data_IF_025451369932
#
_entry.id   IF_025451369932
#
_cell.length_a   1.000
_cell.length_b   1.000
_cell.length_c   1.000
_cell.angle_alpha   90.00
_cell.angle_beta   90.00
_cell.angle_gamma   90.00
#
_symmetry.space_group_name_H-M   'P 1'
#
loop_
_entity.id
_entity.type
_entity.pdbx_description
1 polymer ?
#
# COMPACT_ATOMS: atom_id res chain seq x y z
N UNK A 1 25.75 -14.95 0.53
CA UNK A 1 25.14 -13.93 0.04
C UNK A 1 23.59 -14.42 -0.57
N UNK A 2 22.56 -14.41 -0.15
CA UNK A 2 21.28 -14.91 -1.28
C UNK A 2 21.10 -13.77 -2.03
N UNK A 3 21.07 -14.16 -3.40
CA UNK A 3 21.13 -13.05 -4.66
C UNK A 3 19.46 -13.72 -4.90
N UNK A 4 18.69 -12.95 -5.48
CA UNK A 4 17.45 -13.30 -5.98
C UNK A 4 17.23 -13.39 -7.63
N UNK A 5 17.48 -14.57 -8.10
CA UNK A 5 17.94 -14.47 -9.55
C UNK A 5 16.43 -14.74 -10.14
N UNK A 6 15.19 -15.46 -10.00
CA UNK A 6 13.97 -15.48 -10.47
C UNK A 6 13.02 -15.28 -9.43
N UNK A 7 11.83 -14.67 -10.21
CA UNK A 7 10.68 -14.75 -9.49
C UNK A 7 9.66 -15.21 -10.48
N UNK A 8 8.40 -15.68 -10.11
CA UNK A 8 7.21 -16.31 -10.73
C UNK A 8 6.16 -16.08 -9.54
N UNK A 9 5.22 -15.40 -10.37
CA UNK A 9 4.00 -15.39 -9.78
C UNK A 9 2.90 -16.42 -10.81
N UNK A 10 2.25 -17.28 -10.04
CA UNK A 10 1.74 -18.22 -9.97
C UNK A 10 0.37 -17.90 -10.27
N UNK A 11 -1.19 -17.65 -10.84
CA UNK A 11 -2.59 -17.54 -10.59
C UNK A 11 -3.03 -18.53 -10.67
N UNK A 12 -2.72 -19.50 -9.58
CA UNK A 12 -3.27 -20.37 -8.42
C UNK A 12 -4.49 -20.14 -7.70
N UNK A 13 -5.05 -20.76 -6.94
CA UNK A 13 -6.05 -20.86 -5.57
C UNK A 13 -5.23 -20.14 -4.55
N UNK A 14 -3.85 -20.16 -4.57
CA UNK A 14 -2.96 -19.60 -3.15
C UNK A 14 -2.64 -18.49 -3.58
N UNK A 15 -2.04 -17.88 -5.11
CA UNK A 15 -1.72 -16.43 -5.54
C UNK A 15 -0.39 -16.93 -4.79
N UNK A 16 0.19 -17.88 -5.36
CA UNK A 16 1.56 -18.63 -5.10
C UNK A 16 2.68 -17.28 -5.59
N UNK A 17 3.79 -17.44 -5.25
CA UNK A 17 4.39 -16.42 -5.44
C UNK A 17 6.21 -17.46 -4.92
N UNK A 18 6.84 -17.52 -6.41
CA UNK A 18 8.20 -18.40 -6.08
C UNK A 18 8.92 -17.80 -6.49
N UNK A 19 10.28 -18.09 -5.58
CA UNK A 19 11.25 -16.81 -5.78
C UNK A 19 12.42 -17.73 -5.66
N UNK A 20 13.31 -17.80 -6.64
CA UNK A 20 14.55 -18.79 -7.02
C UNK A 20 15.87 -17.91 -6.15
N UNK A 21 16.93 -18.31 -5.68
CA UNK A 21 18.11 -17.85 -5.53
C UNK A 21 19.19 -18.29 -5.40
N UNK A 22 20.09 -17.71 -5.95
CA UNK A 22 21.26 -18.08 -5.85
C UNK A 22 22.26 -17.92 -4.41
N UNK A 23 22.46 -18.65 -3.78
CA UNK A 23 23.42 -18.91 -2.61
C UNK A 23 24.65 -18.66 -2.73
N UNK A 24 25.37 -17.38 -2.42
CA UNK A 24 26.97 -17.84 -2.31
C UNK A 24 27.37 -18.48 -1.39
N UNK A 25 28.92 -18.78 -1.40
CA UNK A 25 29.46 -19.48 -0.36
C UNK A 25 29.87 -19.31 1.02
N UNK A 26 29.61 -17.71 1.02
CA UNK A 26 29.81 -17.04 2.52
C UNK A 26 28.86 -17.48 3.25
N UNK A 27 27.57 -18.34 3.60
CA UNK A 27 26.80 -18.96 4.01
C UNK A 27 27.52 -20.07 4.69
N UNK A 28 27.78 -20.76 3.30
CA UNK A 28 28.54 -22.19 4.70
C UNK A 28 30.06 -21.61 5.31
N UNK A 29 31.01 -20.62 4.63
CA UNK A 29 32.32 -20.73 5.34
C UNK A 29 32.11 -19.86 6.70
N UNK A 30 31.25 -19.04 7.00
CA UNK A 30 31.13 -18.05 8.28
C UNK A 30 30.53 -18.80 9.13
N UNK A 31 30.80 -19.61 9.91
CA UNK A 31 29.81 -19.91 11.23
C UNK A 31 29.07 -18.93 11.97
N UNK A 32 29.49 -18.16 12.29
CA UNK A 32 29.75 -16.92 13.71
C UNK A 32 28.34 -16.07 13.00
N UNK A 33 28.12 -16.08 11.85
CA UNK A 33 27.15 -14.72 11.23
C UNK A 33 26.36 -15.70 10.20
N UNK A 34 25.50 -14.82 10.54
CA UNK A 34 23.98 -15.30 9.93
C UNK A 34 23.40 -14.36 8.68
N UNK A 35 23.72 -14.92 7.55
CA UNK A 35 23.62 -14.38 6.28
C UNK A 35 22.11 -13.88 6.17
N UNK A 36 21.98 -12.93 5.61
CA UNK A 36 19.85 -12.20 5.84
C UNK A 36 19.57 -12.09 3.76
N UNK A 37 18.69 -12.34 3.03
CA UNK A 37 18.96 -11.70 1.96
C UNK A 37 18.56 -9.94 2.07
N UNK A 38 18.86 -9.47 0.69
CA UNK A 38 17.51 -8.37 0.80
C UNK A 38 16.01 -8.71 1.27
N UNK A 39 15.30 -7.54 1.30
CA UNK A 39 13.70 -7.53 1.85
C UNK A 39 13.30 -7.88 0.03
N UNK A 40 12.28 -8.75 0.17
CA UNK A 40 11.23 -9.21 -1.06
C UNK A 40 9.78 -8.91 -0.24
N UNK A 41 9.15 -8.64 -1.30
CA UNK A 41 7.73 -8.45 -0.93
C UNK A 41 6.62 -9.37 -1.23
N UNK A 42 5.86 -10.36 -0.62
CA UNK A 42 4.68 -10.89 -0.73
C UNK A 42 3.28 -10.80 -0.09
N UNK A 43 2.28 -11.27 -0.79
CA UNK A 43 1.17 -10.28 0.06
C UNK A 43 0.78 -9.45 1.27
N UNK A 44 1.34 -8.31 0.44
CA UNK A 44 1.25 -6.80 0.73
C UNK A 44 2.15 -6.99 2.32
N UNK A 45 3.43 -7.93 2.53
CA UNK A 45 3.91 -7.97 3.76
C UNK A 45 5.48 -8.09 3.24
N UNK A 46 6.21 -7.30 3.89
CA UNK A 46 7.89 -7.51 3.64
C UNK A 46 8.29 -8.98 4.77
N UNK A 47 9.53 -9.45 3.72
CA UNK A 47 9.83 -10.72 4.31
C UNK A 47 11.76 -10.48 3.77
N UNK A 48 11.94 -11.84 4.53
CA UNK A 48 13.66 -11.86 3.87
C UNK A 48 13.89 -13.70 4.14
N UNK A 49 15.05 -14.12 3.72
CA UNK A 49 15.25 -15.44 3.79
C UNK A 49 16.66 -15.15 4.79
N UNK A 50 17.05 -15.69 6.35
CA UNK A 50 18.05 -15.84 6.42
C UNK A 50 18.08 -17.58 6.92
N UNK A 51 20.10 -17.57 6.82
CA UNK A 51 20.73 -18.47 6.94
C UNK A 51 21.36 -18.19 8.39
N UNK A 52 21.34 -19.09 9.17
CA UNK A 52 21.89 -19.53 10.21
C UNK A 52 22.99 -20.66 10.12
N UNK A 53 24.15 -21.11 10.58
CA UNK A 53 24.65 -22.38 10.84
C UNK A 53 25.40 -22.47 12.36
N UNK A 54 24.70 -23.87 12.41
CA UNK A 54 25.31 -24.23 13.92
C UNK A 54 25.55 -25.53 13.44
N UNK A 55 26.89 -25.93 14.38
CA UNK A 55 27.28 -27.52 14.67
C UNK A 55 27.15 -28.27 13.39
N UNK A 56 28.14 -27.36 12.45
CA UNK A 56 27.85 -27.83 10.79
C UNK A 56 26.31 -27.70 9.85
N UNK A 57 25.60 -27.74 10.40
CA UNK A 57 24.54 -27.77 9.88
C UNK A 57 23.89 -26.32 9.97
N UNK A 58 23.77 -26.49 8.46
CA UNK A 58 23.05 -25.19 7.68
C UNK A 58 21.61 -24.97 7.86
N UNK A 59 20.75 -24.14 8.66
CA UNK A 59 19.64 -23.49 8.91
C UNK A 59 18.97 -22.91 7.80
N UNK A 60 17.73 -22.30 7.77
CA UNK A 60 17.14 -21.72 6.97
C UNK A 60 15.54 -21.08 7.09
N UNK A 61 15.36 -19.79 7.03
CA UNK A 61 14.31 -18.92 8.07
C UNK A 61 13.56 -18.37 7.23
N UNK A 62 12.37 -18.32 7.01
CA UNK A 62 11.45 -17.29 6.45
C UNK A 62 11.41 -16.20 7.24
N UNK A 63 11.51 -14.91 7.56
CA UNK A 63 11.20 -13.88 8.56
C UNK A 63 10.86 -13.09 7.64
N UNK A 64 9.55 -12.20 8.58
CA UNK A 64 8.54 -11.19 8.43
C UNK A 64 8.66 -9.93 9.05
N UNK A 65 9.45 -9.14 8.02
CA UNK A 65 9.94 -7.70 8.40
C UNK A 65 9.08 -6.70 8.49
N UNK A 66 7.78 -6.41 9.02
CA UNK A 66 6.64 -5.77 9.06
C UNK A 66 6.13 -5.82 10.49
N UNK A 67 6.93 -7.10 11.32
CA UNK A 67 6.25 -6.92 12.40
C UNK A 67 5.74 -6.39 13.39
N UNK A 68 4.24 -6.31 14.02
CA UNK A 68 3.47 -4.93 14.68
C UNK A 68 3.07 -5.46 15.65
N UNK A 69 2.78 -5.17 16.69
CA UNK A 69 1.82 -5.02 17.81
C UNK A 69 0.44 -5.49 17.22
N UNK A 70 -0.22 -6.63 18.35
CA UNK A 70 -1.54 -6.80 17.48
C UNK A 70 -1.46 -7.50 16.50
N UNK A 71 -0.65 -7.38 15.13
CA UNK A 71 -0.36 -7.94 14.19
C UNK A 71 -0.28 -9.44 14.04
N UNK A 72 -1.00 -10.41 12.97
CA UNK A 72 -0.13 -11.86 12.58
C UNK A 72 -0.43 -12.14 11.02
N UNK A 73 0.42 -12.63 10.77
CA UNK A 73 0.63 -12.99 9.25
C UNK A 73 -0.14 -14.65 9.16
N UNK A 74 -0.76 -15.51 8.33
CA UNK A 74 -0.88 -16.51 8.64
C UNK A 74 -0.11 -17.01 7.06
N UNK A 75 0.48 -17.96 6.40
CA UNK A 75 1.48 -18.29 5.33
C UNK A 75 1.49 -19.68 5.30
N UNK A 76 1.51 -20.45 3.94
CA UNK A 76 2.02 -21.79 3.37
C UNK A 76 3.44 -21.10 2.65
N UNK A 77 4.06 -22.00 2.91
CA UNK A 77 5.71 -21.69 2.39
C UNK A 77 6.33 -23.58 2.36
N UNK A 78 7.40 -23.46 1.38
CA UNK A 78 7.94 -23.98 1.17
C UNK A 78 9.44 -23.35 0.43
N UNK A 79 10.20 -23.95 1.26
CA UNK A 79 11.79 -24.06 0.97
C UNK A 79 12.23 -25.42 -0.06
N UNK A 80 13.01 -25.36 -0.88
CA UNK A 80 13.40 -26.37 -1.91
C UNK A 80 15.40 -26.00 -2.41
N UNK A 81 15.65 -26.76 -1.76
CA UNK A 81 17.04 -26.64 -2.05
C UNK A 81 17.15 -28.05 -3.67
N UNK A 82 17.44 -26.83 -4.49
CA UNK A 82 17.57 -27.60 -6.04
C UNK A 82 19.05 -28.18 -6.79
N UNK A 83 19.47 -29.56 -6.11
CA UNK A 83 19.85 -30.30 -6.59
C UNK A 83 20.10 -29.86 -8.22
N UNK A 84 21.28 -30.44 -8.57
CA UNK A 84 22.09 -30.05 -9.83
C UNK A 84 22.08 -30.90 -11.04
N UNK A 85 22.02 -32.49 -10.87
CA UNK A 85 22.25 -33.34 -10.98
C UNK A 85 20.90 -33.67 -11.36
N UNK A 86 19.63 -33.67 -10.84
CA UNK A 86 18.32 -34.16 -10.87
C UNK A 86 17.00 -34.07 -9.74
N UNK A 87 16.03 -33.27 -10.32
CA UNK A 87 15.25 -32.71 -9.36
C UNK A 87 14.61 -33.61 -8.49
N UNK A 88 14.50 -34.90 -8.78
CA UNK A 88 14.25 -35.82 -7.82
C UNK A 88 15.01 -35.97 -6.00
N UNK A 89 16.85 -35.38 -6.28
CA UNK A 89 17.26 -35.51 -5.42
C UNK A 89 17.04 -34.31 -4.65
N UNK A 90 16.72 -33.14 -4.84
CA UNK A 90 15.89 -31.97 -4.51
C UNK A 90 15.82 -32.23 -3.23
N UNK A 91 15.92 -31.38 -1.90
CA UNK A 91 15.93 -31.64 -0.58
C UNK A 91 15.05 -30.58 -0.71
N UNK A 92 13.64 -30.53 0.71
CA UNK A 92 12.59 -29.69 0.82
C UNK A 92 12.00 -29.49 1.94
N UNK A 93 11.31 -28.49 2.96
CA UNK A 93 10.61 -28.50 4.36
C UNK A 93 9.74 -27.35 3.39
N UNK A 94 8.51 -27.72 4.30
CA UNK A 94 7.08 -26.56 4.24
C UNK A 94 6.73 -26.74 5.26
N UNK A 95 5.61 -25.48 5.53
CA UNK A 95 4.61 -25.61 6.68
C UNK A 95 3.49 -24.71 5.88
N UNK A 96 2.11 -24.89 6.37
CA UNK A 96 1.01 -24.82 5.96
C UNK A 96 0.62 -24.18 7.51
N UNK A 97 -0.37 -22.48 6.84
CA UNK A 97 -0.84 -21.47 7.50
C UNK A 97 0.13 -21.44 8.89
N UNK A 98 1.33 -21.21 8.67
CA UNK A 98 2.24 -20.97 9.30
C UNK A 98 2.18 -19.56 9.90
N UNK A 99 2.31 -19.40 11.70
CA UNK A 99 1.55 -17.95 12.15
C UNK A 99 3.41 -17.32 12.41
N UNK A 100 3.03 -15.75 11.68
CA UNK A 100 4.27 -14.87 12.39
C UNK A 100 3.78 -14.11 13.29
N UNK A 101 4.32 -13.33 14.10
CA UNK A 101 3.84 -12.09 15.14
C UNK A 101 4.73 -11.72 15.23
N UNK A 102 4.92 -10.67 16.11
CA UNK A 102 5.95 -9.95 16.98
C UNK A 102 6.84 -10.49 17.37
N UNK A 103 6.22 -11.17 18.18
CA UNK A 103 7.09 -11.86 19.75
C UNK A 103 8.10 -13.45 18.35
N UNK A 104 7.54 -13.76 17.25
CA UNK A 104 7.69 -15.16 16.15
C UNK A 104 7.56 -14.21 15.49
N UNK A 105 8.66 -13.89 14.65
CA UNK A 105 8.56 -13.21 13.53
C UNK A 105 10.03 -13.86 12.21
N UNK A 106 10.40 -14.64 12.90
CA UNK A 106 11.14 -15.71 12.30
C UNK A 106 10.53 -17.25 12.17
N UNK A 107 10.69 -18.17 11.09
CA UNK A 107 10.31 -19.39 11.17
C UNK A 107 10.78 -20.53 10.32
N UNK A 108 11.61 -21.64 10.14
CA UNK A 108 12.42 -22.17 9.43
C UNK A 108 12.52 -23.32 10.33
N UNK A 109 13.59 -24.15 9.71
CA UNK A 109 13.98 -25.26 9.91
C UNK A 109 15.77 -24.71 10.32
N UNK A 110 15.88 -25.22 11.30
CA UNK A 110 17.66 -24.88 11.59
C UNK A 110 18.19 -26.08 11.63
N UNK A 111 17.77 -27.33 11.35
CA UNK A 111 18.29 -28.72 11.04
C UNK A 111 17.57 -28.77 9.61
N UNK A 112 18.37 -28.11 8.94
CA UNK A 112 17.53 -28.31 6.96
C UNK A 112 18.59 -29.23 6.33
N UNK A 113 20.19 -28.97 6.66
CA UNK A 113 20.75 -29.72 5.78
C UNK A 113 22.28 -29.58 6.42
N UNK A 114 23.10 -30.69 6.74
CA UNK A 114 24.50 -30.87 6.89
C UNK A 114 25.43 -30.23 5.78
N UNK A 115 26.39 -29.19 6.51
CA UNK A 115 27.27 -28.35 5.14
C UNK A 115 27.99 -29.50 4.50
N UNK A 116 28.54 -30.16 4.70
CA UNK A 116 28.83 -31.68 4.51
C UNK A 116 28.09 -31.86 3.09
N UNK A 117 26.75 -32.12 3.26
CA UNK A 117 26.18 -32.84 2.43
C UNK A 117 25.50 -31.84 1.14
N UNK A 118 25.84 -30.38 1.24
CA UNK A 118 25.95 -29.50 0.04
C UNK A 118 26.81 -29.66 -0.95
N UNK A 119 27.72 -30.24 -0.39
CA UNK A 119 29.12 -30.50 -1.15
C UNK A 119 29.18 -31.90 -1.83
N UNK A 120 28.57 -32.81 -0.74
CA UNK A 120 28.39 -33.93 -1.37
C UNK A 120 27.52 -34.54 -2.18
N UNK A 121 26.34 -34.02 -2.23
CA UNK A 121 25.17 -34.32 -3.23
C UNK A 121 24.68 -33.66 -4.41
N UNK A 122 25.47 -33.11 -4.67
CA UNK A 122 25.67 -32.10 -5.80
C UNK A 122 24.69 -30.52 -5.75
N UNK A 123 24.28 -30.50 -4.73
CA UNK A 123 23.75 -28.91 -4.78
C UNK A 123 24.55 -27.88 -4.67
N UNK A 124 25.78 -27.82 -4.73
CA UNK A 124 27.12 -26.94 -5.01
C UNK A 124 27.73 -26.59 -6.62
N UNK A 125 27.92 -25.67 -6.85
CA UNK A 125 28.69 -25.73 -8.00
C UNK A 125 30.49 -25.63 -7.58
N UNK A 126 31.00 -25.56 -8.49
CA UNK A 126 32.71 -25.58 -8.20
C UNK A 126 33.25 -23.90 -7.16
N UNK A 127 32.46 -23.37 -7.13
CA UNK A 127 32.47 -21.83 -6.33
C UNK A 127 31.67 -21.98 -4.91
N UNK A 128 31.28 -23.08 -5.15
CA UNK A 128 30.33 -24.12 -3.54
C UNK A 128 29.22 -22.55 -3.45
N UNK A 129 28.66 -22.05 -4.60
CA UNK A 129 27.07 -21.65 -4.91
C UNK A 129 26.02 -22.53 -5.18
N UNK A 130 24.55 -22.52 -4.22
CA UNK A 130 24.00 -23.61 -4.24
C UNK A 130 22.63 -22.66 -4.71
N UNK A 131 21.56 -23.04 -5.46
CA UNK A 131 20.13 -22.53 -5.53
C UNK A 131 19.29 -22.85 -4.47
N UNK A 132 18.95 -22.26 -3.98
CA UNK A 132 17.17 -22.18 -3.37
C UNK A 132 16.19 -21.32 -3.55
N UNK A 133 15.12 -22.39 -3.13
CA UNK A 133 13.99 -21.79 -3.98
C UNK A 133 12.87 -21.84 -2.89
N UNK A 134 11.91 -20.77 -2.59
CA UNK A 134 10.86 -20.37 -1.61
C UNK A 134 10.04 -20.32 -2.34
N UNK A 135 8.74 -21.19 -1.77
CA UNK A 135 7.54 -20.76 -2.37
C UNK A 135 6.76 -20.47 -1.26
N UNK A 136 5.73 -18.85 -1.64
CA UNK A 136 4.79 -18.50 -0.28
C UNK A 136 3.12 -18.86 -1.44
N UNK A 137 2.61 -18.70 -0.32
CA UNK A 137 1.41 -18.97 -0.82
C UNK A 137 0.25 -18.62 -0.11
N UNK A 138 -1.00 -18.48 0.13
CA UNK A 138 -2.37 -18.08 1.23
C UNK A 138 -2.10 -16.91 2.46
N UNK A 139 -1.37 -16.13 1.90
CA UNK A 139 -0.84 -15.03 2.65
C UNK A 139 -2.01 -14.37 3.28
N UNK A 140 -2.35 -14.56 4.49
CA UNK A 140 -3.62 -13.81 5.32
C UNK A 140 -3.11 -13.08 6.45
N UNK A 141 -3.14 -11.78 6.19
CA UNK A 141 -3.12 -10.70 7.17
C UNK A 141 -4.18 -10.29 8.27
N UNK A 142 -3.78 -10.50 9.64
CA UNK A 142 -5.11 -10.26 10.51
C UNK A 142 -3.99 -9.18 11.34
N UNK A 143 -4.84 -8.06 11.73
CA UNK A 143 -4.57 -6.86 12.80
C UNK A 143 -6.10 -7.33 14.01
N UNK A 144 -5.46 -7.42 15.41
CA UNK A 144 -6.24 -7.36 16.74
C UNK A 144 -5.35 -6.17 17.64
N UNK A 145 -7.13 -5.67 18.03
CA UNK A 145 -6.53 -4.81 19.17
C UNK A 145 -7.59 -4.66 20.02
N UNK A 146 -7.61 -3.97 21.32
CA UNK A 146 -8.63 -4.13 22.52
C UNK A 146 -8.97 -2.35 22.84
N UNK A 147 -10.10 -1.73 22.18
CA UNK A 147 -9.70 -0.10 22.44
C UNK A 147 -10.64 -0.38 23.82
N UNK A 148 -10.63 0.53 24.94
CA UNK A 148 -11.40 0.92 25.86
C UNK A 148 -12.08 2.26 25.58
N UNK A 149 -12.92 1.70 26.22
CA UNK A 149 -13.95 3.32 26.11
C UNK A 149 -14.33 3.21 27.27
N UNK A 150 -14.19 5.08 26.88
CA UNK A 150 -13.87 5.99 28.08
C UNK A 150 -15.71 6.13 28.69
N UNK A 151 -15.98 5.67 30.22
CA UNK A 151 -17.24 6.00 30.66
C UNK A 151 -18.37 7.15 30.46
N UNK A 152 -17.95 8.24 30.25
CA UNK A 152 -18.81 9.08 30.51
C UNK A 152 -18.97 9.28 28.47
N UNK A 153 -19.00 8.24 27.34
CA UNK A 153 -19.23 8.31 26.20
C UNK A 153 -20.58 8.22 26.61
N UNK A 154 -21.33 7.17 26.98
CA UNK A 154 -22.39 7.25 26.82
C UNK A 154 -23.59 8.22 27.63
N UNK A 155 -23.06 8.86 28.51
CA UNK A 155 -23.56 10.33 29.38
C UNK A 155 -24.00 9.28 30.50
N UNK A 156 -24.18 10.48 31.85
CA UNK A 156 -24.70 9.54 32.64
C UNK A 156 -26.16 9.67 32.40
N UNK A 157 -26.91 8.70 33.39
CA UNK A 157 -27.96 8.54 33.44
C UNK A 157 -28.81 9.49 34.36
N UNK A 158 -29.49 10.48 34.34
CA UNK A 158 -29.64 11.41 34.98
C UNK A 158 -30.55 11.10 36.24
N UNK A 159 -29.75 11.39 37.80
CA UNK A 159 -29.99 11.59 38.60
C UNK A 159 -30.96 12.95 38.48
N UNK A 160 -32.21 12.26 39.03
CA UNK A 160 -33.35 13.81 39.29
C UNK A 160 -32.84 14.26 40.24
N UNK A 161 -31.89 15.40 40.68
CA UNK A 161 -31.53 16.20 41.74
C UNK A 161 -32.50 17.23 42.31
N UNK A 162 -33.09 17.42 42.92
CA UNK A 162 -33.84 17.84 43.23
C UNK A 162 -33.89 19.79 43.81
N UNK A 163 -34.57 20.37 42.99
CA UNK A 163 -34.06 22.06 43.29
C UNK A 163 -33.94 22.38 44.63
N UNK A 164 -32.91 23.30 45.30
CA UNK A 164 -33.28 23.99 46.57
C UNK A 164 -32.09 24.81 45.97
N UNK A 165 -32.30 26.33 46.77
CA UNK A 165 -32.50 27.59 46.61
C UNK A 165 -31.27 27.97 47.62
N UNK A 166 -30.21 28.46 46.91
CA UNK A 166 -28.79 29.22 48.11
C UNK A 166 -28.68 30.61 47.88
N UNK A 167 -28.34 31.21 48.14
CA UNK A 167 -28.42 32.70 47.70
C UNK A 167 -26.51 33.09 48.84
N UNK A 168 -25.85 33.78 47.77
CA UNK A 168 -25.14 34.97 48.29
C UNK A 168 -23.84 34.46 48.92
N UNK A 169 -22.90 35.82 48.86
CA UNK A 169 -21.48 35.95 49.49
C UNK A 169 -20.44 36.09 48.54
N UNK A 170 -20.09 37.26 48.46
CA UNK A 170 -18.78 37.67 47.99
C UNK A 170 -18.01 37.95 49.45
N UNK A 171 -16.52 37.47 49.05
CA UNK A 171 -15.36 38.54 49.67
C UNK A 171 -13.90 37.89 49.29
N UNK A 172 -13.24 39.09 48.95
CA UNK A 172 -12.16 39.53 49.00
C UNK A 172 -10.95 38.17 50.07
N UNK A 173 -9.50 37.74 50.01
CA UNK A 173 -8.38 37.86 50.69
C UNK A 173 -7.40 37.78 49.92
N UNK A 174 -6.40 38.93 49.86
CA UNK A 174 -5.32 38.84 49.89
C UNK A 174 -3.89 38.38 50.91
N UNK A 175 -2.71 37.71 50.48
CA UNK A 175 -1.01 38.12 51.02
C UNK A 175 -0.43 36.77 50.22
N UNK A 176 0.22 37.52 49.64
CA UNK A 176 1.80 36.77 50.45
C UNK A 176 2.79 35.09 50.18
N UNK A 177 3.01 34.45 49.55
CA UNK A 177 4.62 35.50 49.05
C UNK A 177 6.21 35.18 49.89
N UNK A 178 7.01 34.11 48.98
CA UNK A 178 8.09 33.76 49.65
C UNK A 178 9.11 33.34 48.01
N UNK A 179 10.44 33.84 48.34
CA UNK A 179 11.44 33.52 47.30
C UNK A 179 12.43 32.69 47.66
N UNK A 180 12.85 31.87 46.90
CA UNK A 180 14.13 31.08 46.75
C UNK A 180 14.53 30.93 45.15
N UNK A 181 15.75 30.76 45.09
CA UNK A 181 16.86 31.01 43.62
C UNK A 181 17.64 29.92 43.52
N UNK A 182 17.97 29.27 42.36
CA UNK A 182 19.14 29.30 41.84
C UNK A 182 19.99 28.09 42.43
N UNK A 183 21.26 27.58 41.59
CA UNK A 183 21.79 27.50 40.11
C UNK A 183 21.24 26.09 39.44
N UNK A 184 21.41 25.65 38.09
CA UNK A 184 22.17 25.98 36.92
C UNK A 184 22.85 24.57 37.02
N UNK A 185 23.38 23.98 35.87
CA UNK A 185 23.43 24.25 34.61
C UNK A 185 23.91 22.45 33.67
N UNK A 186 24.27 22.48 32.45
CA UNK A 186 23.83 23.21 31.22
C UNK A 186 23.71 22.18 30.28
N UNK A 187 22.98 22.10 29.63
CA UNK A 187 23.30 22.09 27.74
C UNK A 187 23.19 20.56 26.97
N UNK A 188 22.34 20.02 26.11
CA UNK A 188 22.94 20.06 24.93
C UNK A 188 21.40 20.05 23.50
N UNK A 189 21.43 20.21 22.15
CA UNK A 189 20.57 21.13 21.70
C UNK A 189 19.95 20.30 20.47
N UNK A 190 18.35 20.64 20.21
CA UNK A 190 17.55 20.85 18.54
C UNK A 190 17.32 20.12 17.74
N UNK A 191 15.92 19.78 18.47
CA UNK A 191 14.88 19.51 18.23
C UNK A 191 13.96 20.80 17.16
N UNK A 192 13.60 20.92 15.97
CA UNK A 192 13.06 22.07 15.52
C UNK A 192 11.48 22.09 16.29
N UNK A 193 11.09 23.48 16.33
CA UNK A 193 9.62 23.69 16.43
C UNK A 193 8.75 23.51 15.70
N UNK A 194 7.58 22.93 15.84
CA UNK A 194 6.24 23.59 15.90
C UNK A 194 5.75 25.44 15.74
N UNK A 195 5.55 25.81 14.73
CA UNK A 195 5.32 26.92 14.75
C UNK A 195 3.92 26.80 14.66
N UNK A 196 3.05 28.05 15.57
CA UNK A 196 1.33 28.09 15.35
C UNK A 196 1.11 29.08 15.11
N UNK A 197 0.40 29.37 13.49
CA UNK A 197 0.04 30.75 12.92
C UNK A 197 -1.32 29.89 12.12
N UNK A 198 -2.55 31.16 13.09
CA UNK A 198 -3.72 31.23 12.69
C UNK A 198 -4.09 31.54 11.40
N UNK A 199 -5.02 31.00 10.48
CA UNK A 199 -6.42 31.40 10.64
C UNK A 199 -7.55 30.60 9.49
N UNK A 200 -8.24 30.82 9.92
CA UNK A 200 -9.84 30.51 9.35
C UNK A 200 -10.31 29.07 8.70
N UNK A 201 -10.68 28.09 9.41
CA UNK A 201 -11.80 27.43 9.56
C UNK A 201 -12.52 26.74 11.06
N UNK A 202 -13.78 26.41 11.28
CA UNK A 202 -14.15 25.80 12.54
C UNK A 202 -13.70 24.45 12.61
N UNK A 203 -12.65 24.44 14.04
CA UNK A 203 -12.89 22.97 14.48
C UNK A 203 -13.58 22.52 15.20
N UNK A 204 -14.39 21.41 15.11
CA UNK A 204 -15.95 21.10 16.18
C UNK A 204 -16.05 19.80 15.91
N UNK A 205 -15.33 18.54 15.60
CA UNK A 205 -15.68 17.51 16.48
C UNK A 205 -14.88 16.11 17.50
N UNK A 206 -13.46 17.33 17.60
CA UNK A 206 -13.00 16.24 18.86
C UNK A 206 -13.40 15.94 19.75
N UNK A 207 -14.10 14.76 20.30
CA UNK A 207 -15.12 14.54 21.66
C UNK A 207 -14.73 13.01 21.78
N UNK A 208 -14.85 12.17 21.00
CA UNK A 208 -15.84 10.77 21.21
C UNK A 208 -15.31 9.63 20.52
N UNK A 209 -13.64 10.37 19.32
CA UNK A 209 -13.27 9.12 18.34
C UNK A 209 -12.06 8.44 19.80
N UNK A 210 -12.55 6.86 19.20
CA UNK A 210 -11.78 5.85 19.54
C UNK A 210 -10.88 5.17 18.29
N UNK A 211 -9.68 5.28 18.69
CA UNK A 211 -8.16 4.79 17.69
C UNK A 211 -7.66 3.51 18.17
N UNK A 212 -7.44 2.94 17.38
CA UNK A 212 -6.31 1.47 17.10
C UNK A 212 -5.45 2.08 17.52
N UNK A 213 -4.00 1.78 18.31
CA UNK A 213 -2.65 1.59 17.32
C UNK A 213 -2.29 1.54 16.03
N UNK A 214 -1.73 2.04 15.52
CA UNK A 214 -1.15 1.62 13.97
C UNK A 214 -0.66 0.49 13.60
N UNK A 215 -0.56 0.15 12.42
CA UNK A 215 -0.26 -1.11 12.26
C UNK A 215 0.58 -1.15 10.47
N UNK A 216 1.28 -1.92 10.11
CA UNK A 216 1.59 -1.44 8.46
C UNK A 216 0.85 -2.61 7.26
N UNK A 217 0.72 -2.40 6.65
CA UNK A 217 0.34 -3.37 5.45
C UNK A 217 0.45 -2.54 3.92
N UNK A 218 1.32 -3.10 3.27
CA UNK A 218 0.93 -2.73 1.57
C UNK A 218 2.18 -1.99 1.63
N UNK A 219 3.12 -1.50 2.52
CA UNK A 219 3.89 -0.26 2.76
C UNK A 219 3.74 1.04 3.42
N UNK A 220 2.16 0.84 3.75
CA UNK A 220 1.47 2.29 4.19
C UNK A 220 1.43 1.56 6.09
N UNK A 221 1.36 2.87 6.48
CA UNK A 221 0.65 2.41 8.07
C UNK A 221 -0.88 3.03 8.30
N UNK A 222 -1.30 2.39 8.82
CA UNK A 222 -2.66 2.44 9.05
C UNK A 222 -3.52 2.32 10.16
N UNK A 223 -3.84 3.17 11.01
CA UNK A 223 -4.74 2.67 12.18
C UNK A 223 -6.91 2.68 11.25
N UNK A 224 -7.54 1.59 12.97
CA UNK A 224 -8.55 2.11 12.47
C UNK A 224 -9.49 3.22 13.79
N UNK A 225 -10.23 3.55 13.58
CA UNK A 225 -10.72 4.75 14.41
C UNK A 225 -12.39 3.79 13.92
N UNK A 226 -13.21 4.53 15.42
CA UNK A 226 -14.89 3.86 15.80
C UNK A 226 -15.38 5.56 16.06
N UNK A 227 -16.33 6.19 15.71
CA UNK A 227 -16.75 7.36 15.74
C UNK A 227 -18.21 7.00 15.90
N UNK A 228 -19.23 7.36 17.59
CA UNK A 228 -20.04 7.31 17.96
C UNK A 228 -20.37 8.83 17.26
N UNK A 229 -21.74 8.85 16.83
CA UNK A 229 -22.79 9.67 15.92
C UNK A 229 -23.25 10.23 17.27
N UNK A 230 -23.98 11.81 16.96
CA UNK A 230 -24.35 12.57 17.95
C UNK A 230 -26.14 12.60 17.76
N UNK A 231 -26.68 12.87 18.62
CA UNK A 231 -28.20 12.35 18.92
C UNK A 231 -28.82 13.69 17.56
N UNK A 232 -28.24 14.75 17.09
CA UNK A 232 -28.26 15.53 16.25
C UNK A 232 -28.48 14.90 14.61
N UNK A 233 -28.36 13.81 14.80
CA UNK A 233 -27.90 12.93 13.69
C UNK A 233 -29.07 11.96 12.99
N UNK A 234 -30.49 11.80 13.83
CA UNK A 234 -30.99 11.02 13.59
C UNK A 234 -29.74 9.57 13.94
N UNK A 235 -29.51 9.62 14.30
CA UNK A 235 -28.69 8.46 14.42
C UNK A 235 -27.93 7.90 15.74
N UNK A 236 -28.75 8.49 16.72
CA UNK A 236 -28.52 8.96 18.15
C UNK A 236 -27.56 7.06 18.40
N UNK A 237 -26.46 6.81 19.28
CA UNK A 237 -25.37 5.89 19.48
C UNK A 237 -25.13 4.96 18.12
N UNK A 238 -25.25 5.32 17.21
CA UNK A 238 -25.02 4.93 15.52
C UNK A 238 -23.56 5.05 16.32
N UNK A 239 -22.43 4.13 15.30
CA UNK A 239 -21.66 4.19 15.03
C UNK A 239 -20.65 4.24 13.15
N UNK A 240 -19.66 5.28 12.90
CA UNK A 240 -19.13 4.86 11.84
C UNK A 240 -17.47 4.29 12.27
N UNK A 241 -17.02 3.51 11.17
CA UNK A 241 -15.89 2.73 11.55
C UNK A 241 -14.42 3.35 9.87
N UNK A 242 -13.39 3.97 10.39
CA UNK A 242 -12.59 4.44 9.72
C UNK A 242 -11.64 3.75 9.24
N UNK A 243 -11.26 3.15 8.46
CA UNK A 243 -9.89 2.79 8.18
C UNK A 243 -8.59 3.81 7.80
N UNK A 244 -7.72 4.10 8.58
CA UNK A 244 -7.75 5.85 8.02
C UNK A 244 -5.67 5.15 7.46
N UNK A 245 -5.50 5.91 6.16
CA UNK A 245 -3.80 5.70 6.22
C UNK A 245 -3.62 6.64 6.66
N UNK A 246 -2.00 6.83 7.12
CA UNK A 246 -1.22 7.39 7.83
C UNK A 246 0.13 7.60 7.32
N UNK A 247 0.31 7.19 5.88
CA UNK A 247 1.64 7.48 4.76
C UNK A 247 1.21 7.43 3.48
N UNK A 248 1.94 7.89 2.84
CA UNK A 248 1.95 7.68 1.13
C UNK A 248 0.98 8.68 1.14
N UNK A 249 0.82 9.84 1.54
CA UNK A 249 -0.68 10.80 0.79
C UNK A 249 -0.18 11.57 -0.24
N UNK A 250 1.24 11.50 -1.21
CA UNK A 250 0.88 11.43 -2.18
C UNK A 250 0.38 10.82 -3.46
N UNK A 251 0.05 9.42 -2.96
CA UNK A 251 -0.99 8.84 -4.34
C UNK A 251 -2.17 8.52 -3.28
N UNK A 252 -3.73 8.75 -4.02
CA UNK A 252 -4.90 7.92 -3.30
C UNK A 252 -4.47 5.92 -3.17
N UNK A 253 -4.85 5.04 -2.39
CA UNK A 253 -4.90 4.06 -2.23
C UNK A 253 -5.88 3.34 -2.63
N UNK A 254 -5.74 2.29 -3.13
CA UNK A 254 -7.26 1.46 -3.31
C UNK A 254 -7.30 0.27 -1.95
N UNK A 255 -7.80 -0.12 -1.41
CA UNK A 255 -8.21 -0.69 -0.17
C UNK A 255 -9.01 -1.86 0.02
N UNK A 256 -8.96 -2.92 0.45
CA UNK A 256 -9.92 -3.81 0.80
C UNK A 256 -9.53 -4.32 2.09
N UNK A 257 -10.57 -4.63 2.80
CA UNK A 257 -10.52 -5.37 4.02
C UNK A 257 -11.95 -6.05 4.32
N UNK A 258 -11.93 -7.12 6.19
CA UNK A 258 -13.12 -6.86 6.80
C UNK A 258 -12.37 -6.65 7.90
N UNK A 259 -14.03 -5.94 8.53
CA UNK A 259 -13.84 -5.60 10.02
C UNK A 259 -14.46 -6.43 10.84
N UNK A 260 -14.40 -7.17 11.76
CA UNK A 260 -15.21 -7.69 12.72
C UNK A 260 -14.84 -6.66 14.42
N UNK A 261 -16.64 -6.21 14.60
CA UNK A 261 -16.46 -5.32 16.11
C UNK A 261 -17.28 -6.35 17.33
N UNK A 262 -16.62 -6.60 18.28
CA UNK A 262 -16.94 -6.62 19.77
C UNK A 262 -16.70 -8.37 19.27
N UNK A 263 -17.33 -9.35 20.24
CA UNK A 263 -17.41 -10.78 20.24
C UNK A 263 -18.06 -11.18 20.68
N UNK A 264 -18.35 -12.91 20.30
CA UNK A 264 -19.84 -14.05 20.87
C UNK A 264 -20.44 -13.18 20.64
N UNK A 265 -21.43 -13.64 21.04
CA UNK A 265 -22.95 -12.63 20.91
C UNK A 265 -23.34 -11.27 20.25
N UNK A 266 -22.35 -10.56 20.86
CA UNK A 266 -21.78 -8.80 20.84
C UNK A 266 -20.69 -8.69 19.46
N UNK A 267 -20.83 -9.69 18.40
CA UNK A 267 -20.00 -9.84 17.64
C UNK A 267 -20.74 -9.10 15.89
N UNK A 268 -20.08 -8.32 15.45
CA UNK A 268 -20.78 -7.42 14.12
C UNK A 268 -19.95 -7.30 13.22
N UNK A 269 -20.11 -7.82 11.86
CA UNK A 269 -19.14 -8.35 10.79
C UNK A 269 -19.60 -6.90 9.86
N UNK A 270 -18.23 -6.74 9.26
CA UNK A 270 -18.95 -5.72 7.66
C UNK A 270 -18.67 -6.56 6.32
N UNK A 271 -18.34 -7.63 6.35
CA UNK A 271 -18.28 -8.13 5.51
C UNK A 271 -16.54 -7.87 4.95
N UNK A 272 -16.71 -8.25 3.09
CA UNK A 272 -15.70 -7.59 2.59
C UNK A 272 -15.69 -6.23 2.49
N UNK A 273 -15.45 -5.44 2.80
CA UNK A 273 -15.16 -3.83 2.33
C UNK A 273 -13.88 -3.32 1.35
N UNK A 274 -14.87 -2.34 0.32
CA UNK A 274 -13.91 -1.60 -0.45
C UNK A 274 -14.08 -0.60 -0.68
N UNK A 275 -12.89 0.58 -0.49
CA UNK A 275 -12.71 1.44 -0.97
C UNK A 275 -11.47 2.58 -1.46
N UNK A 276 -11.42 3.40 -1.44
CA UNK A 276 -10.36 4.38 -2.40
C UNK A 276 -10.23 5.23 -0.48
N UNK A 277 -9.01 4.94 -0.09
CA UNK A 277 -7.93 6.23 0.88
C UNK A 277 -7.80 7.53 -0.25
N UNK A 278 -8.31 8.19 0.22
CA UNK A 278 -8.01 9.69 -0.82
C UNK A 278 -6.36 9.94 -0.11
N UNK A 279 -5.59 11.33 -0.57
CA UNK A 279 -4.67 12.09 -0.12
C UNK A 279 -4.32 12.70 0.85
N UNK A 280 -5.51 12.53 1.81
CA UNK A 280 -5.59 13.07 3.32
C UNK A 280 -5.51 11.87 4.07
N UNK A 281 -5.76 10.42 3.13
CA UNK A 281 -5.64 9.43 4.49
C UNK A 281 -6.81 8.85 4.96
N UNK A 282 -7.54 9.29 4.35
CA UNK A 282 -9.41 9.16 4.73
C UNK A 282 -10.11 8.55 3.28
N UNK A 283 -10.71 7.21 3.71
CA UNK A 283 -11.96 6.86 3.01
C UNK A 283 -13.18 6.87 3.76
N UNK A 284 -14.53 6.50 2.71
CA UNK A 284 -15.43 6.53 3.07
C UNK A 284 -16.01 5.88 4.47
N UNK A 285 -15.44 4.75 4.77
CA UNK A 285 -15.90 4.33 5.88
C UNK A 285 -17.33 3.03 5.95
N UNK A 286 -17.17 2.29 7.19
CA UNK A 286 -18.52 1.79 7.20
C UNK A 286 -19.33 2.27 8.43
N UNK A 287 -20.73 2.13 8.48
CA UNK A 287 -21.54 2.99 8.88
C UNK A 287 -22.41 1.82 9.21
N UNK A 288 -22.14 0.58 10.06
CA UNK A 288 -23.25 -0.15 11.01
C UNK A 288 -24.50 0.46 11.61
N UNK A 289 -25.57 -0.07 10.94
CA UNK A 289 -27.13 0.29 11.80
C UNK A 289 -27.32 -0.19 13.24
N UNK A 290 -26.42 -0.71 13.58
CA UNK A 290 -25.81 -1.06 15.21
C UNK A 290 -25.26 0.09 16.16
N UNK A 291 -25.74 -0.15 17.05
CA UNK A 291 -25.04 0.89 18.37
C UNK A 291 -23.48 0.83 19.21
N UNK A 292 -22.73 1.42 19.13
CA UNK A 292 -21.05 1.36 20.07
C UNK A 292 -21.46 0.22 21.00
N UNK A 293 -22.98 0.66 22.05
CA UNK A 293 -23.29 -0.23 23.05
C UNK A 293 -23.24 -1.92 22.78
N UNK A 294 -23.95 -2.15 21.95
CA UNK A 294 -23.75 -3.47 21.55
C UNK A 294 -22.67 -4.28 20.98
N UNK A 295 -21.82 -3.74 20.90
CA UNK A 295 -20.63 -4.34 20.45
C UNK A 295 -19.60 -4.53 21.64
N UNK A 296 -20.07 -3.65 22.75
CA UNK A 296 -19.17 -2.92 24.08
C UNK A 296 -19.59 -4.24 25.25
N UNK A 297 -18.12 -4.63 25.42
CA UNK A 297 -18.30 -6.28 26.75
C UNK A 297 -17.12 -5.46 27.61
N UNK A 298 -17.43 -4.99 28.90
CA UNK A 298 -16.86 -4.57 30.33
C UNK A 298 -16.04 -3.49 29.56
N UNK A 299 -16.46 -2.78 29.14
CA UNK A 299 -15.58 -1.49 28.70
C UNK A 299 -14.76 -1.41 27.70
N UNK A 300 -14.91 -2.54 26.76
CA UNK A 300 -13.70 -2.90 26.09
C UNK A 300 -14.68 -2.76 24.40
N UNK A 301 -14.16 -2.47 23.28
CA UNK A 301 -14.51 -2.97 22.10
C UNK A 301 -13.58 -3.85 21.34
N UNK A 302 -13.69 -4.88 21.20
CA UNK A 302 -12.52 -6.01 20.43
C UNK A 302 -12.23 -5.45 19.00
N UNK A 303 -11.75 -5.39 18.41
CA UNK A 303 -11.41 -5.35 17.05
C UNK A 303 -10.88 -6.74 16.24
N UNK A 304 -11.22 -6.73 15.47
CA UNK A 304 -10.52 -7.99 14.44
C UNK A 304 -10.53 -7.29 12.69
N UNK A 305 -9.70 -6.88 12.48
CA UNK A 305 -9.63 -6.76 11.01
C UNK A 305 -8.67 -7.54 10.19
N UNK A 306 -9.05 -7.80 8.96
CA UNK A 306 -8.27 -8.23 8.06
C UNK A 306 -7.97 -7.60 6.90
N UNK A 307 -6.68 -7.61 6.46
CA UNK A 307 -6.58 -6.81 5.14
C UNK A 307 -6.16 -7.90 3.80
N UNK A 308 -6.59 -7.43 2.86
CA UNK A 308 -6.74 -7.97 1.78
C UNK A 308 -6.11 -7.69 1.36
N UNK A 309 -6.08 -5.91 0.81
CA UNK A 309 -5.41 -5.25 -1.24
C UNK A 309 -4.73 -3.96 -0.18
N UNK A 310 -4.18 -3.29 -0.50
CA UNK A 310 -3.50 -2.17 -0.39
C UNK A 310 -3.03 -1.60 -1.55
N UNK A 311 -3.27 -1.15 -3.14
CA UNK A 311 -2.55 -0.50 -3.98
C UNK A 311 -2.51 0.83 -4.02
N UNK A 312 -1.10 1.51 -4.19
CA UNK A 312 -1.19 2.69 -4.92
C UNK A 312 -2.14 3.11 -6.19
N UNK A 313 -2.72 3.97 -6.38
CA UNK A 313 -3.46 3.93 -7.00
C UNK A 313 -2.86 5.29 -8.23
N UNK A 314 -2.69 5.37 -9.38
CA UNK A 314 -2.22 6.80 -10.31
C UNK A 314 -3.15 6.95 -11.27
N UNK A 315 -3.86 8.28 -11.16
CA UNK A 315 -5.28 8.55 -11.79
C UNK A 315 -4.42 9.47 -12.84
N UNK A 316 -4.78 9.05 -14.95
CA UNK A 316 -4.21 9.80 -15.50
C UNK A 316 -5.21 9.47 -16.59
N UNK A 317 -5.60 11.06 -16.81
CA UNK A 317 -6.48 11.71 -17.80
C UNK A 317 -5.58 11.44 -19.27
N UNK A 318 -5.81 10.42 -20.55
CA UNK A 318 -5.36 10.14 -21.89
C UNK A 318 -5.98 10.85 -22.58
N UNK A 319 -5.87 11.91 -22.90
CA UNK A 319 -6.36 13.06 -24.11
C UNK A 319 -6.09 12.10 -25.44
N UNK A 320 -6.73 12.03 -26.31
CA UNK A 320 -6.90 11.39 -27.42
C UNK A 320 -6.13 12.23 -28.62
N UNK A 321 -5.93 13.49 -28.45
CA UNK A 321 -5.52 14.33 -29.67
C UNK A 321 -5.49 15.63 -28.61
N UNK A 322 -4.21 16.25 -28.50
CA UNK A 322 -3.85 17.87 -28.33
C UNK A 322 -3.90 18.59 -29.56
N UNK A 323 -4.16 19.72 -29.52
CA UNK A 323 -4.48 20.90 -30.59
C UNK A 323 -3.67 21.98 -29.82
N UNK A 324 -2.13 21.55 -30.66
CA UNK A 324 -1.16 22.04 -30.24
C UNK A 324 -1.66 23.93 -31.62
N UNK A 325 -1.14 24.79 -31.09
CA UNK A 325 -1.07 26.19 -31.95
C UNK A 325 0.62 25.39 -32.76
N UNK A 326 0.93 26.01 -33.83
CA UNK A 326 2.04 25.81 -34.40
C UNK A 326 2.97 27.72 -33.93
N UNK A 327 3.94 27.70 -33.03
CA UNK A 327 4.16 29.03 -32.87
C UNK A 327 5.01 29.87 -34.14
N UNK A 328 4.92 30.69 -34.08
CA UNK A 328 4.69 32.10 -35.71
C UNK A 328 6.52 31.45 -35.60
N UNK A 329 7.33 31.49 -36.89
CA UNK A 329 8.30 31.90 -37.01
C UNK A 329 8.74 33.32 -36.80
N UNK A 330 10.19 33.27 -36.91
CA UNK A 330 10.98 34.57 -36.35
C UNK A 330 10.35 35.83 -37.29
N UNK A 331 10.18 36.74 -37.25
CA UNK A 331 9.37 38.23 -37.56
C UNK A 331 10.74 38.72 -38.88
N UNK A 332 10.15 39.14 -40.15
CA UNK A 332 11.20 39.38 -41.04
C UNK A 332 10.25 40.44 -42.12
N UNK A 333 10.00 41.27 -41.76
CA UNK A 333 9.43 42.78 -42.77
C UNK A 333 8.03 42.50 -43.41
N UNK A 334 7.68 43.98 -43.89
CA UNK A 334 6.41 43.95 -43.76
C UNK A 334 5.50 44.18 -45.49
N UNK A 335 4.54 44.08 -45.69
CA UNK A 335 3.61 43.76 -46.60
C UNK A 335 2.53 42.98 -46.64
N UNK A 336 1.47 43.60 -47.53
CA UNK A 336 0.31 42.72 -47.95
C UNK A 336 -1.03 42.49 -47.18
N UNK A 337 -2.36 43.39 -47.64
CA UNK A 337 -3.06 43.09 -47.38
C UNK A 337 -3.95 42.03 -47.92
N UNK A 338 -3.69 41.00 -47.60
CA UNK A 338 -4.28 39.57 -48.17
C UNK A 338 -3.70 38.11 -47.26
N UNK A 339 -4.64 38.31 -45.46
CA UNK A 339 -4.32 37.37 -45.44
C UNK A 339 -5.70 36.72 -44.17
N UNK A 340 -6.84 36.81 -44.67
CA UNK A 340 -8.18 36.15 -44.06
C UNK A 340 -8.19 35.07 -43.99
N UNK A 341 -7.50 34.26 -44.67
CA UNK A 341 -7.61 32.43 -44.68
C UNK A 341 -6.96 31.57 -43.90
N UNK A 342 -6.29 31.72 -42.68
CA UNK A 342 -5.47 31.17 -42.20
C UNK A 342 -6.48 30.87 -41.35
N UNK A 343 -6.81 29.93 -41.33
CA UNK A 343 -7.56 28.84 -40.06
C UNK A 343 -6.36 27.68 -40.28
N UNK A 344 -5.34 28.17 -39.35
CA UNK A 344 -3.88 27.76 -38.88
C UNK A 344 -4.25 25.87 -38.61
N UNK A 345 -3.87 25.16 -39.73
CA UNK A 345 -4.35 23.51 -39.71
C UNK A 345 -3.27 22.95 -38.15
N UNK A 346 -4.42 22.43 -37.31
CA UNK A 346 -3.92 21.95 -36.18
C UNK A 346 -3.87 20.46 -36.54
N UNK A 347 -2.05 20.51 -36.43
CA UNK A 347 -2.19 18.78 -36.26
C UNK A 347 -1.68 18.26 -34.86
N UNK A 348 -2.59 17.18 -34.75
CA UNK A 348 -2.97 16.58 -33.66
C UNK A 348 -1.70 15.87 -33.28
N UNK A 349 -1.59 16.44 -32.04
CA UNK A 349 -0.56 16.07 -31.71
C UNK A 349 -0.51 14.93 -30.31
N UNK A 350 -0.13 13.65 -30.04
CA UNK A 350 -0.42 12.78 -28.97
C UNK A 350 0.09 13.47 -27.84
N UNK A 351 -1.13 13.48 -26.90
CA UNK A 351 -0.95 13.72 -25.61
C UNK A 351 -0.12 12.90 -24.49
N UNK A 352 1.14 12.93 -24.20
CA UNK A 352 2.29 12.26 -23.51
C UNK A 352 1.40 12.56 -21.32
N UNK A 353 0.50 11.59 -21.33
CA UNK A 353 0.08 11.42 -19.92
C UNK A 353 1.26 11.37 -19.06
N UNK A 354 1.67 11.84 -17.84
CA UNK A 354 2.41 10.98 -16.93
C UNK A 354 1.93 10.86 -15.71
N UNK A 355 2.49 9.48 -14.81
CA UNK A 355 1.49 9.34 -13.68
C UNK A 355 3.15 8.50 -12.62
N UNK A 356 3.71 8.56 -11.41
CA UNK A 356 4.27 7.69 -10.54
C UNK A 356 3.95 6.41 -10.05
N UNK A 357 5.01 5.58 -9.69
CA UNK A 357 4.47 4.40 -9.31
C UNK A 357 4.66 4.48 -7.67
N UNK A 358 4.69 3.52 -7.12
CA UNK A 358 4.56 4.24 -5.16
C UNK A 358 6.01 4.48 -4.84
N UNK A 359 6.65 4.40 -5.65
CA UNK A 359 8.18 4.52 -5.47
C UNK A 359 8.48 6.02 -5.79
N UNK A 360 7.40 6.62 -6.11
CA UNK A 360 7.51 7.66 -6.92
C UNK A 360 8.27 7.58 -8.08
N UNK A 361 8.93 6.91 -8.80
CA UNK A 361 9.51 6.55 -9.93
C UNK A 361 8.61 6.81 -10.99
N UNK A 362 8.60 7.57 -12.10
CA UNK A 362 7.68 8.19 -13.32
C UNK A 362 7.60 7.58 -14.62
N UNK A 363 6.60 7.56 -15.05
CA UNK A 363 5.74 6.57 -16.47
C UNK A 363 5.12 7.74 -17.33
N UNK A 364 5.58 7.25 -17.94
CA UNK A 364 4.48 7.85 -19.21
C UNK A 364 3.64 7.42 -20.15
N UNK A 365 2.40 7.68 -20.66
CA UNK A 365 1.32 7.14 -20.92
C UNK A 365 0.94 7.87 -22.27
N UNK A 366 1.02 6.95 -23.22
CA UNK A 366 0.45 7.79 -24.80
C UNK A 366 -0.66 6.87 -25.37
N UNK A 367 -2.16 7.83 -25.86
CA UNK A 367 -2.89 7.11 -26.72
C UNK A 367 -2.32 6.95 -28.08
N UNK A 368 -2.47 5.20 -28.24
CA UNK A 368 -2.08 4.98 -29.61
C UNK A 368 -3.64 5.00 -30.18
N UNK A 369 -4.25 5.41 -31.64
CA UNK A 369 -5.05 5.78 -32.40
C UNK A 369 -5.42 5.47 -34.06
N UNK A 370 -4.15 4.25 -34.16
CA UNK A 370 -3.73 4.00 -35.47
C UNK A 370 -4.53 2.56 -35.64
N UNK A 371 -5.06 1.80 -34.81
CA UNK A 371 -5.78 0.74 -34.93
C UNK A 371 -7.18 1.01 -34.82
N UNK A 372 -7.78 0.12 -34.92
CA UNK A 372 -9.86 0.28 -34.20
C UNK A 372 -10.04 0.68 -33.33
N UNK A 373 -9.56 -0.33 -32.40
CA UNK A 373 -9.41 -0.35 -30.74
C UNK A 373 -8.23 0.93 -30.77
N UNK A 374 -8.56 1.58 -29.73
CA UNK A 374 -7.51 2.63 -28.57
C UNK A 374 -6.59 1.68 -28.23
N UNK A 375 -5.40 2.14 -28.68
CA UNK A 375 -4.02 1.12 -27.90
C UNK A 375 -3.15 2.07 -26.81
N UNK A 376 -2.96 1.42 -25.78
CA UNK A 376 -2.16 2.57 -24.64
C UNK A 376 -0.75 2.23 -24.43
N UNK A 377 -0.09 2.91 -24.66
CA UNK A 377 1.82 2.87 -25.04
C UNK A 377 2.22 3.57 -23.52
N UNK A 378 2.78 2.46 -22.59
CA UNK A 378 2.94 2.43 -21.49
C UNK A 378 4.47 3.06 -21.63
N UNK A 379 5.60 3.60 -20.95
CA UNK A 379 7.05 4.06 -21.09
C UNK A 379 7.41 4.51 -19.55
N UNK A 380 8.22 3.39 -18.51
CA UNK A 380 9.25 3.58 -17.66
C UNK A 380 10.10 4.48 -18.02
N UNK A 381 9.85 5.67 -17.46
CA UNK A 381 10.84 7.05 -17.53
C UNK A 381 12.00 6.70 -16.86
N UNK A 382 12.10 5.86 -15.91
CA UNK A 382 13.51 5.71 -14.63
C UNK A 382 14.19 4.40 -15.20
N UNK A 383 13.74 3.81 -15.97
CA UNK A 383 14.53 2.67 -16.80
C UNK A 383 15.95 3.08 -16.34
N UNK A 384 16.65 4.27 -16.58
CA UNK A 384 18.31 4.30 -16.60
C UNK A 384 18.18 4.15 -14.57
N UNK A 385 17.26 3.91 -14.11
CA UNK A 385 17.59 4.06 -12.43
C UNK A 385 17.13 3.06 -11.93
N UNK A 386 16.80 1.76 -12.67
CA UNK A 386 17.34 0.66 -12.21
C UNK A 386 18.82 0.00 -11.81
N UNK A 387 19.12 -0.51 -11.00
CA UNK A 387 20.83 -0.64 -10.41
C UNK A 387 21.25 -1.43 -11.43
N UNK A 388 22.79 -1.27 -11.80
CA UNK A 388 23.51 -2.50 -12.61
C UNK A 388 23.21 -4.14 -11.86
N UNK A 389 23.25 -4.73 -12.76
CA UNK A 389 23.00 -6.50 -12.53
C UNK A 389 21.60 -6.10 -10.77
N UNK A 390 20.83 -5.42 -11.61
CA UNK A 390 19.62 -6.08 -10.37
C UNK A 390 18.49 -6.11 -11.66
N UNK A 391 17.32 -6.79 -11.20
CA UNK A 391 15.76 -6.50 -12.25
C UNK A 391 15.06 -5.78 -11.67
N UNK A 392 14.02 -4.80 -11.69
CA UNK A 392 12.76 -4.22 -11.12
C UNK A 392 11.70 -5.10 -12.09
N UNK A 393 11.00 -5.78 -11.36
CA UNK A 393 10.10 -6.50 -11.26
C UNK A 393 8.52 -5.21 -11.26
N UNK A 394 7.51 -5.19 -11.90
CA UNK A 394 6.52 -4.06 -12.07
C UNK A 394 5.31 -5.07 -12.44
N UNK A 395 4.31 -5.21 -11.70
CA UNK A 395 3.02 -5.34 -12.17
C UNK A 395 2.15 -4.60 -11.96
N UNK A 396 0.67 -4.42 -12.92
CA UNK A 396 -0.38 -3.35 -12.81
C UNK A 396 -1.37 -3.67 -13.11
N UNK A 397 -2.80 -3.12 -12.96
CA UNK A 397 -3.71 -3.76 -13.58
C UNK A 397 -4.40 -2.18 -13.81
N UNK A 398 -4.48 -2.68 -14.98
CA UNK A 398 -5.41 -0.99 -15.83
C UNK A 398 -6.55 -1.37 -16.09
N UNK A 399 -7.30 -0.03 -15.80
CA UNK A 399 -8.52 0.53 -15.64
C UNK A 399 -9.20 1.45 -16.47
N UNK A 400 -9.82 1.37 -17.07
CA UNK A 400 -11.04 2.60 -17.80
C UNK A 400 -11.86 2.90 -17.61
N UNK A 401 -12.01 4.10 -16.65
CA UNK A 401 -13.41 4.82 -16.59
C UNK A 401 -14.71 4.95 -17.61
N UNK A 402 -15.99 4.57 -17.28
CA UNK A 402 -16.44 5.26 -18.10
C UNK A 402 -17.96 5.68 -17.65
N UNK A 403 -17.77 7.09 -17.99
CA UNK A 403 -19.01 8.11 -17.37
C UNK A 403 -20.24 7.53 -18.31
N UNK A 404 -21.35 7.68 -17.56
CA UNK A 404 -22.74 7.30 -17.88
C UNK A 404 -23.82 7.74 -17.28
N UNK A 405 -24.02 9.07 -17.59
CA UNK A 405 -25.26 9.64 -17.10
C UNK A 405 -25.29 9.96 -15.49
N UNK A 406 -24.09 10.16 -14.37
CA UNK A 406 -23.62 10.56 -13.49
C UNK A 406 -22.74 9.37 -12.69
N UNK A 407 -23.35 8.37 -13.11
CA UNK A 407 -22.75 7.03 -12.89
C UNK A 407 -20.79 6.85 -13.86
N UNK A 408 -20.38 6.57 -12.78
CA UNK A 408 -18.70 6.01 -13.24
C UNK A 408 -18.56 4.23 -13.08
N UNK A 409 -18.73 3.77 -14.53
CA UNK A 409 -18.25 2.44 -14.39
C UNK A 409 -16.78 2.16 -14.59
N UNK A 410 -16.03 1.18 -13.84
CA UNK A 410 -14.74 0.61 -14.13
C UNK A 410 -14.58 -0.77 -14.78
N UNK A 411 -13.68 -0.53 -16.06
CA UNK A 411 -13.52 -1.77 -16.48
C UNK A 411 -12.06 -1.93 -16.75
N UNK A 412 -11.78 -3.52 -16.07
CA UNK A 412 -10.28 -4.04 -16.13
C UNK A 412 -10.12 -3.96 -17.66
N UNK A 413 -8.77 -3.59 -18.40
CA UNK A 413 -8.12 -3.61 -19.62
C UNK A 413 -8.33 -5.41 -19.92
N UNK A 414 -8.19 -5.57 -21.07
CA UNK A 414 -7.90 -7.52 -21.38
C UNK A 414 -6.45 -7.19 -21.56
N UNK A 415 -6.25 -8.84 -20.70
CA UNK A 415 -4.80 -9.22 -20.57
C UNK A 415 -3.99 -8.50 -19.75
N UNK A 416 -5.18 -8.03 -18.46
CA UNK A 416 -4.74 -7.64 -16.98
C UNK A 416 -4.46 -8.62 -16.26
N UNK A 417 -3.95 -9.29 -15.42
CA UNK A 417 -2.74 -7.86 -14.61
C UNK A 417 -1.79 -7.99 -15.93
N UNK A 418 -0.78 -7.00 -16.19
CA UNK A 418 -0.36 -6.95 -17.06
C UNK A 418 1.20 -7.09 -16.22
N UNK A 419 2.43 -7.46 -16.02
CA UNK A 419 3.36 -7.36 -15.48
C UNK A 419 5.10 -7.22 -16.89
N UNK A 420 6.15 -7.23 -16.28
CA UNK A 420 7.46 -6.39 -16.92
C UNK A 420 8.76 -6.66 -15.99
N UNK A 421 9.76 -7.15 -16.67
CA UNK A 421 10.96 -6.97 -15.92
C UNK A 421 11.80 -5.94 -16.34
N UNK A 422 12.47 -4.91 -15.58
CA UNK A 422 13.11 -3.58 -16.19
C UNK A 422 14.87 -4.12 -15.64
N UNK A 423 15.90 -4.58 -16.25
CA UNK A 423 17.00 -3.63 -16.24
C UNK A 423 17.65 -2.29 -16.34
N UNK A 424 18.64 -1.86 -16.26
CA UNK A 424 18.97 -1.20 -16.51
C UNK A 424 19.41 -0.78 -17.89
N UNK A 425 18.55 0.29 -18.78
CA UNK A 425 18.65 0.63 -20.30
C UNK A 425 18.89 2.16 -20.28
N UNK A 426 19.33 2.47 -21.28
CA UNK A 426 19.41 3.73 -21.95
C UNK A 426 17.86 4.87 -22.13
N UNK A 427 16.52 3.79 -22.54
CA UNK A 427 15.72 4.32 -22.29
C UNK A 427 14.40 2.75 -22.65
N UNK A 428 13.62 2.82 -22.15
CA UNK A 428 11.88 1.65 -22.32
C UNK A 428 12.06 2.17 -23.33
N UNK A 429 11.52 0.60 -24.26
CA UNK A 429 10.71 0.95 -25.70
C UNK A 429 8.80 0.93 -25.64
N UNK A 430 8.59 0.50 -24.33
CA UNK A 430 7.29 0.45 -23.67
C UNK A 430 6.32 -0.25 -23.78
N UNK A 431 5.31 -0.80 -23.54
CA UNK A 431 4.63 -1.92 -23.27
C UNK A 431 2.80 -1.13 -23.85
N UNK A 432 2.54 -2.03 -24.73
CA UNK A 432 1.43 -1.96 -25.91
C UNK A 432 0.21 -2.42 -25.06
N UNK A 433 -0.70 -1.73 -24.29
CA UNK A 433 -1.74 -2.34 -23.65
C UNK A 433 -3.08 -2.07 -24.99
N UNK A 434 -3.87 -3.01 -25.08
CA UNK A 434 -5.35 -2.51 -25.56
C UNK A 434 -6.80 -3.01 -25.20
N UNK A 435 -6.92 -1.85 -25.52
CA UNK A 435 -8.51 -1.59 -24.88
C UNK A 435 -9.73 -2.38 -25.67
N UNK A 436 -10.86 -2.31 -25.33
CA UNK A 436 -12.16 -2.57 -25.94
C UNK A 436 -13.12 -1.27 -26.66
N UNK A 437 -12.08 0.00 -26.30
CA UNK A 437 -12.79 0.85 -26.88
C UNK A 437 -12.42 1.55 -28.08
N UNK A 438 -13.27 1.40 -29.14
CA UNK A 438 -13.46 1.71 -30.33
C UNK A 438 -12.98 2.90 -30.40
N UNK A 439 -11.62 3.41 -31.85
CA UNK A 439 -11.88 4.63 -32.03
C UNK A 439 -12.41 5.55 -32.34
N UNK A 440 -13.19 5.20 -33.36
CA UNK A 440 -14.65 6.00 -33.73
C UNK A 440 -15.49 5.91 -32.86
N UNK A 441 -15.70 6.16 -31.61
CA UNK A 441 -16.16 6.02 -30.51
C UNK A 441 -15.51 7.04 -29.58
N UNK A 442 -14.51 7.55 -29.59
CA UNK A 442 -13.83 8.31 -29.00
C UNK A 442 -13.80 9.16 -30.17
N UNK A 443 -13.55 9.71 -31.28
CA UNK A 443 -13.72 10.54 -32.12
C UNK A 443 -14.76 10.94 -31.90
N UNK A 444 -15.99 10.73 -33.09
CA UNK A 444 -17.28 10.93 -32.58
C UNK A 444 -17.65 11.74 -31.54
N UNK A 445 -17.39 11.49 -30.23
CA UNK A 445 -17.38 12.38 -29.29
C UNK A 445 -17.09 13.95 -29.09
N UNK A 446 -16.16 13.99 -29.28
CA UNK A 446 -15.45 15.55 -29.32
C UNK A 446 -15.92 16.18 -29.95
N UNK A 447 -16.59 15.75 -31.52
CA UNK A 447 -17.29 16.96 -32.22
C UNK A 447 -18.26 17.46 -31.80
N UNK A 448 -18.83 16.83 -30.61
CA UNK A 448 -20.18 17.78 -29.82
C UNK A 448 -19.87 17.89 -28.44
N UNK A 449 -19.61 18.71 -27.73
CA UNK A 449 -19.68 19.22 -26.63
C UNK A 449 -19.70 18.63 -25.25
N UNK A 450 -18.93 17.17 -25.20
CA UNK A 450 -19.06 16.20 -24.55
C UNK A 450 -18.90 16.02 -22.67
N UNK A 451 -19.87 16.14 -21.89
CA UNK A 451 -19.95 15.91 -20.40
C UNK A 451 -19.41 14.41 -20.53
N UNK A 452 -18.29 13.59 -21.31
CA UNK A 452 -17.77 12.44 -21.03
C UNK A 452 -16.72 12.06 -21.23
N UNK A 453 -15.70 13.13 -20.32
CA UNK A 453 -14.58 11.97 -20.24
C UNK A 453 -14.00 10.98 -19.97
N UNK A 454 -13.10 10.15 -20.38
CA UNK A 454 -12.69 8.98 -20.20
C UNK A 454 -11.57 9.00 -19.53
N UNK A 455 -11.11 8.66 -18.33
CA UNK A 455 -10.20 8.46 -17.55
C UNK A 455 -9.25 7.25 -17.16
N UNK A 456 -8.19 7.31 -17.07
CA UNK A 456 -7.74 5.89 -16.74
C UNK A 456 -6.83 5.59 -15.61
N UNK A 457 -6.89 4.84 -15.02
CA UNK A 457 -6.16 4.28 -13.71
C UNK A 457 -5.41 3.36 -13.81
N UNK A 458 -4.19 3.64 -13.23
CA UNK A 458 -3.35 2.24 -13.94
C UNK A 458 -2.66 2.74 -12.13
N UNK A 459 -2.52 1.14 -11.71
CA UNK A 459 -2.60 0.49 -10.37
C UNK A 459 -1.19 -0.17 -10.41
N UNK A 460 0.20 0.39 -10.42
CA UNK A 460 0.66 0.25 -10.57
C UNK A 460 2.00 -0.20 -8.96
N UNK A 461 2.11 -1.59 -8.88
CA UNK A 461 2.44 -2.87 -7.57
C UNK A 461 3.67 -2.90 -8.16
N UNK A 462 4.78 -2.40 -7.68
CA UNK A 462 6.08 -2.49 -7.29
C UNK A 462 6.19 -3.95 -6.30
N UNK A 463 6.80 -4.47 -6.94
CA UNK A 463 7.57 -5.41 -5.35
C UNK A 463 8.94 -6.00 -6.26
N UNK A 464 10.13 -5.51 -5.22
CA UNK A 464 11.55 -5.68 -5.31
C UNK A 464 11.82 -6.77 -5.61
N UNK A 465 12.15 -6.98 -6.69
CA UNK A 465 13.34 -7.74 -7.01
C UNK A 465 14.30 -7.05 -6.65
N UNK A 466 15.63 -7.44 -6.68
CA UNK A 466 16.87 -6.59 -5.98
C UNK A 466 18.39 -7.45 -6.38
#
# INVERSE_FOLDING_TARGET
MALLYRYVKLHDRADSHVFTFVVTRSVTRDPERDVTSKELTCGYQRWAITFSRTDKVLGVYLVWKSACQGMRVYVDFTFTLLNREHFSCNEAFAGKQVKFTMAAPAQGNKNYIPVSDLYARNFTDTNGEFQLELSIGHVRTVYNADIRVPTNIFGNPTTHGHHAHGHGGSRHGHHTGTVGAAPGTPGTPGAPAASNGTNGTPAKQAGNKLETSYFTFGGYDWNLSIVPLSKDSGSEGRMAVYINRLTGFDHACRVRYAVTLGDGDRRLESGTLQTVSDTEGRGLGWHPRARLADVLHKGVVRVHLEMLLANTMSEVAVTSMGLARDAPGSIGAPGGLDALDNLGRRVPVPVTAQCYDRDKQAWALKSDCHSDTVRLHMVYKDVQHVPRNHLRYVCWTAYLLRYNKGHVETCVLPGAPFSHYYQQEPTDEGIIMETDLAVKAVRTRFVLRCKTCFLLFIFLEKRELV
#
